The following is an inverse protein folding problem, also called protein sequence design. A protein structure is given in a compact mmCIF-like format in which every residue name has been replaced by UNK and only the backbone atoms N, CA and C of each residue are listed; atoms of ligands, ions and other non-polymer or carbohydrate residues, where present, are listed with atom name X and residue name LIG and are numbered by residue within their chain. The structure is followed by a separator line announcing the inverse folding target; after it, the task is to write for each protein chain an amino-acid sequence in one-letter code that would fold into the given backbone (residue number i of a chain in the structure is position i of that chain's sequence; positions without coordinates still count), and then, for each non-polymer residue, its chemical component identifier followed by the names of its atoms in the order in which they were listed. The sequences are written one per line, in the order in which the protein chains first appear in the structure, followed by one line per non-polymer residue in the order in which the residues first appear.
data_IF_118740457538
#
_entry.id   IF_118740457538
#
_cell.length_a   1.000
_cell.length_b   1.000
_cell.length_c   1.000
_cell.angle_alpha   90.00
_cell.angle_beta   90.00
_cell.angle_gamma   90.00
#
_symmetry.space_group_name_H-M   'P 1'
#
loop_
_entity.id
_entity.type
_entity.pdbx_description
1 polymer ?
#
# COMPACT_ATOMS: atom_id res chain seq x y z
N UNK A 1 -11.80 16.14 -3.85
CA UNK A 1 -11.03 15.23 -4.05
C UNK A 1 -12.18 13.48 -3.90
N UNK A 2 -12.64 12.63 -4.17
CA UNK A 2 -13.28 11.41 -4.02
C UNK A 2 -12.99 10.54 -2.53
N UNK A 3 -13.83 10.23 -2.07
CA UNK A 3 -13.77 9.51 -1.43
C UNK A 3 -13.17 8.20 -1.23
N UNK A 4 -12.68 7.35 -2.24
CA UNK A 4 -12.06 6.47 -2.68
C UNK A 4 -10.47 6.76 -2.65
N UNK A 5 -10.29 8.12 -3.69
CA UNK A 5 -8.86 8.51 -3.30
C UNK A 5 -8.72 9.06 -2.11
N UNK A 6 -9.32 10.12 -1.09
CA UNK A 6 -8.71 10.25 0.36
C UNK A 6 -8.60 8.78 1.17
N UNK A 7 -9.52 7.77 0.86
CA UNK A 7 -9.19 6.66 1.82
C UNK A 7 -7.51 6.05 1.26
N UNK A 8 -7.31 5.78 -0.11
CA UNK A 8 -6.12 5.26 -0.42
C UNK A 8 -4.68 6.42 -0.08
N UNK A 9 -5.42 7.75 -0.47
CA UNK A 9 -4.13 8.31 0.62
C UNK A 9 -3.86 8.42 2.27
N UNK A 10 -4.61 8.33 3.23
CA UNK A 10 -4.99 7.81 4.25
C UNK A 10 -4.11 6.30 4.25
N UNK A 11 -4.35 5.54 3.76
CA UNK A 11 -3.56 4.38 3.76
C UNK A 11 -1.80 4.38 3.46
N UNK A 12 -1.93 5.18 2.21
CA UNK A 12 -0.44 5.50 1.74
C UNK A 12 0.13 5.88 3.36
N UNK A 13 -0.36 7.38 3.83
CA UNK A 13 0.73 7.88 5.07
C UNK A 13 0.30 6.90 6.31
N UNK A 14 -0.81 6.02 6.60
CA UNK A 14 -0.62 5.49 7.92
C UNK A 14 0.79 4.09 7.37
N UNK A 15 0.99 3.72 5.96
CA UNK A 15 1.74 3.03 5.91
C UNK A 15 3.33 3.54 6.04
N UNK A 16 3.57 4.90 5.98
CA UNK A 16 4.84 5.46 6.06
C UNK A 16 5.11 6.04 7.31
N UNK A 17 3.69 5.86 7.94
CA UNK A 17 4.20 6.27 9.15
C UNK A 17 4.10 5.46 10.08
N UNK A 18 3.92 3.71 9.97
CA UNK A 18 4.22 2.71 10.49
C UNK A 18 2.69 2.80 11.38
N UNK A 19 1.68 3.86 11.08
CA UNK A 19 0.52 3.51 12.03
C UNK A 19 -0.35 2.46 11.68
N UNK A 20 -0.59 1.72 11.92
CA UNK A 20 -1.15 0.32 11.09
C UNK A 20 -2.44 0.23 11.51
N UNK A 21 -3.04 0.78 12.95
CA UNK A 21 -4.67 0.98 13.17
C UNK A 21 -4.70 1.60 12.01
N UNK A 22 -4.35 3.09 11.61
CA UNK A 22 -5.04 3.84 10.49
C UNK A 22 -4.92 3.11 8.91
N UNK A 23 -3.84 2.43 8.75
CA UNK A 23 -3.70 1.21 7.43
C UNK A 23 -4.99 0.61 7.72
N UNK A 24 -4.76 -0.74 8.52
CA UNK A 24 -6.20 -1.21 8.86
C UNK A 24 -7.67 -0.50 8.80
N UNK A 25 -8.29 0.59 9.20
CA UNK A 25 -9.38 1.38 9.27
C UNK A 25 -9.69 1.16 7.77
N UNK A 26 -8.64 1.31 6.97
CA UNK A 26 -9.08 1.75 5.16
C UNK A 26 -9.12 0.67 4.81
N UNK A 27 -9.66 -0.41 5.21
CA UNK A 27 -9.20 -1.86 4.80
C UNK A 27 -11.06 -2.78 5.02
N UNK A 28 -11.42 -3.44 3.89
CA UNK A 28 -12.57 -4.32 4.11
C UNK A 28 -12.04 -5.32 5.32
N UNK A 29 -12.86 -6.19 5.83
CA UNK A 29 -12.93 -7.42 6.44
C UNK A 29 -12.09 -8.45 5.79
N UNK A 30 -12.32 -8.26 4.22
CA UNK A 30 -11.94 -9.40 3.71
C UNK A 30 -11.12 -8.54 2.79
N UNK A 31 -10.59 -7.99 2.73
CA UNK A 31 -9.67 -7.38 2.01
C UNK A 31 -8.20 -8.19 1.28
N UNK A 32 -7.90 -8.07 0.00
CA UNK A 32 -6.74 -8.96 -0.14
C UNK A 32 -5.20 -8.09 -0.77
N UNK A 33 -4.37 -8.98 -0.63
CA UNK A 33 -2.88 -8.02 -0.92
C UNK A 33 -2.35 -9.32 -1.64
N UNK A 34 -2.35 -8.83 -3.40
CA UNK A 34 -1.64 -9.54 -3.96
C UNK A 34 -0.15 -8.62 -4.68
N UNK A 35 0.39 -9.53 -4.16
CA UNK A 35 1.98 -9.27 -4.95
C UNK A 35 2.38 -10.31 -6.33
N UNK A 36 2.06 -10.09 -7.55
CA UNK A 36 2.00 -11.12 -8.52
C UNK A 36 3.33 -11.27 -8.63
N UNK A 37 3.87 -13.26 -7.98
CA UNK A 37 4.95 -13.53 -8.04
C UNK A 37 5.57 -13.97 -7.39
N UNK A 38 4.83 -12.97 -6.11
CA UNK A 38 5.21 -12.63 -4.44
C UNK A 38 3.87 -13.76 -3.35
N UNK A 39 3.06 -13.09 -2.47
CA UNK A 39 2.17 -13.90 -2.21
C UNK A 39 0.45 -13.17 -2.45
N UNK A 40 -0.11 -13.96 -2.07
CA UNK A 40 -1.74 -13.11 -2.20
C UNK A 40 -2.11 -13.60 -0.53
N UNK A 41 -2.93 -12.49 -0.37
CA UNK A 41 -2.60 -12.29 1.73
C UNK A 41 -4.61 -12.12 1.17
N UNK A 42 -5.61 -13.06 2.36
CA UNK A 42 -6.93 -12.90 2.23
C UNK A 42 -6.97 -12.11 3.44
N UNK A 43 -8.01 -11.40 3.66
CA UNK A 43 -8.28 -11.04 5.39
C UNK A 43 -7.78 -9.44 5.72
N UNK A 44 -8.37 -8.64 6.23
CA UNK A 44 -7.74 -7.95 7.25
C UNK A 44 -6.71 -7.86 7.82
N UNK A 45 -6.55 -9.47 8.93
CA UNK A 45 -5.62 -9.21 9.67
C UNK A 45 -4.41 -9.60 9.13
N UNK A 46 -4.45 -10.52 7.67
CA UNK A 46 -3.21 -10.84 7.27
C UNK A 46 -2.28 -10.09 6.73
N UNK A 47 -3.34 -9.00 6.13
CA UNK A 47 -2.91 -7.56 5.37
C UNK A 47 -2.02 -6.83 6.42
N UNK A 48 -2.67 -6.67 7.52
CA UNK A 48 -2.34 -5.83 8.67
C UNK A 48 -0.84 -6.97 9.17
N UNK A 49 -0.73 -7.86 9.31
CA UNK A 49 1.00 -8.69 9.57
C UNK A 49 1.35 -8.57 8.43
N UNK A 50 1.16 -8.48 7.31
CA UNK A 50 2.51 -8.15 6.08
C UNK A 50 2.90 -6.69 6.23
N UNK A 51 2.06 -6.15 6.23
CA UNK A 51 2.32 -4.40 6.62
C UNK A 51 3.17 -4.50 7.40
N UNK A 52 2.97 -4.92 8.84
CA UNK A 52 3.61 -4.92 10.74
C UNK A 52 5.41 -5.17 10.09
N UNK A 53 5.34 -6.05 9.57
CA UNK A 53 6.78 -6.64 8.60
C UNK A 53 7.65 -5.44 8.52
N UNK A 54 6.96 -3.97 7.84
CA UNK A 54 7.89 -3.16 7.53
C UNK A 54 8.03 -2.41 8.60
N UNK A 55 9.47 -1.74 9.37
CA UNK A 55 9.49 -1.31 10.56
C UNK A 55 9.06 0.24 10.15
N UNK A 56 8.72 1.06 11.12
CA UNK A 56 8.09 2.13 11.19
C UNK A 56 9.49 3.09 10.51
N UNK A 57 8.88 3.98 9.77
CA UNK A 57 10.51 4.72 9.35
C UNK A 57 11.25 3.72 8.55
N UNK A 58 11.26 2.50 8.52
CA UNK A 58 12.66 1.96 7.25
C UNK A 58 12.50 1.78 5.94
N UNK A 59 10.96 2.00 5.38
CA UNK A 59 11.18 2.45 4.29
C UNK A 59 10.28 3.87 3.80
N UNK A 60 10.44 4.56 2.57
CA UNK A 60 9.58 5.76 2.43
C UNK A 60 9.41 5.84 1.09
N UNK A 61 7.58 5.31 1.48
CA UNK A 61 6.85 5.67 -0.15
C UNK A 61 6.33 6.93 -0.81
N UNK A 62 6.74 7.04 -1.55
CA UNK A 62 6.76 8.52 -2.67
C UNK A 62 5.84 7.98 -3.78
N UNK A 63 4.83 8.86 -3.70
CA UNK A 63 3.77 8.49 -4.58
C UNK A 63 3.90 9.49 -5.89
N UNK A 64 4.13 9.13 -7.06
CA UNK A 64 4.33 10.73 -8.03
C UNK A 64 3.17 10.93 -8.60
N UNK A 65 2.11 9.58 -8.73
CA UNK A 65 0.47 10.21 -9.07
C UNK A 65 -0.24 9.55 -8.87
N UNK A 66 -1.50 9.83 -8.55
CA UNK A 66 -2.92 9.20 -8.38
C UNK A 66 -3.70 8.65 -9.73
N UNK A 67 -4.21 8.38 -10.22
CA UNK A 67 -5.07 7.75 -11.07
C UNK A 67 -6.47 7.35 -10.74
N UNK A 68 -7.52 7.93 -11.18
CA UNK A 68 -8.65 7.06 -10.91
C UNK A 68 -9.73 7.07 -11.34
N UNK A 69 -10.59 5.77 -11.60
CA UNK A 69 -11.61 5.57 -12.74
C UNK A 69 -12.35 4.40 -11.69
N UNK A 70 -13.82 5.21 -11.60
CA UNK A 70 -14.62 4.38 -10.75
C UNK A 70 -14.59 4.02 -9.28
N UNK A 71 -14.13 2.41 -8.96
CA UNK A 71 -14.26 2.24 -7.93
C UNK A 71 -13.02 1.92 -7.90
N UNK A 72 -11.61 2.23 -8.35
CA UNK A 72 -10.50 1.70 -8.57
C UNK A 72 -9.51 3.23 -8.58
N UNK A 73 -8.38 3.08 -8.13
CA UNK A 73 -7.61 4.03 -7.63
C UNK A 73 -6.48 3.34 -7.86
N UNK A 74 -5.37 3.87 -8.64
CA UNK A 74 -4.18 3.71 -9.13
C UNK A 74 -3.43 4.82 -8.27
N UNK A 75 -1.97 4.12 -7.68
CA UNK A 75 -0.75 4.62 -7.07
C UNK A 75 0.45 4.50 -7.48
N UNK A 76 1.08 5.59 -8.15
CA UNK A 76 2.78 5.37 -8.96
C UNK A 76 3.56 5.68 -8.62
N UNK A 77 4.60 5.68 -8.32
CA UNK A 77 5.93 6.06 -7.46
C UNK A 77 6.59 4.76 -6.72
N UNK A 78 7.77 5.35 -5.91
CA UNK A 78 9.19 4.39 -5.48
C UNK A 78 8.69 4.23 -4.21
N UNK A 79 9.22 3.27 -3.74
CA UNK A 79 9.93 2.33 -2.31
C UNK A 79 11.73 2.54 -2.29
N UNK A 80 11.81 3.19 -1.15
CA UNK A 80 13.34 3.60 -0.66
C UNK A 80 13.25 3.37 0.34
N UNK A 81 14.67 2.40 0.81
CA UNK A 81 14.95 2.23 2.17
C UNK A 81 15.56 3.92 3.06
N UNK A 82 15.34 3.76 4.32
CA UNK A 82 15.89 4.91 4.99
C UNK A 82 17.64 5.29 4.96
N UNK A 83 18.02 6.21 5.18
CA UNK A 83 19.25 6.15 5.03
C UNK A 83 20.63 5.02 5.76
N UNK A 84 19.54 5.08 6.94
CA UNK A 84 20.21 4.03 8.13
C UNK A 84 19.67 2.90 7.77
N UNK A 85 19.31 2.42 7.09
CA UNK A 85 18.49 1.02 7.35
C UNK A 85 19.05 -0.18 6.72
N UNK A 86 18.80 -1.62 7.44
CA UNK A 86 20.41 -2.51 7.06
C UNK A 86 20.42 -3.30 6.23
N UNK A 87 19.05 -3.37 5.60
CA UNK A 87 19.08 -3.59 3.73
C UNK A 87 18.40 -2.43 2.70
N UNK A 88 19.15 -2.85 1.88
CA UNK A 88 18.75 -2.03 0.82
C UNK A 88 17.30 -2.26 -0.08
N UNK A 89 16.54 -1.31 -0.17
CA UNK A 89 15.05 -1.51 -0.99
C UNK A 89 15.57 0.05 -1.82
N UNK A 90 14.87 -0.37 -3.33
CA UNK A 90 15.02 0.79 -4.21
C UNK A 90 14.36 -0.05 -5.59
N UNK A 91 12.91 0.71 -5.55
CA UNK A 91 12.06 0.00 -6.20
C UNK A 91 11.12 1.07 -6.81
N UNK A 92 10.07 0.71 -7.72
CA UNK A 92 9.27 1.23 -8.88
C UNK A 92 8.18 0.47 -8.20
N UNK A 93 7.09 1.31 -8.09
CA UNK A 93 5.51 0.35 -7.85
C UNK A 93 4.22 0.88 -8.80
N UNK A 94 3.97 -0.08 -8.93
CA UNK A 94 1.88 0.49 -9.04
C UNK A 94 1.11 -0.39 -8.24
N UNK A 95 0.80 0.27 -7.41
CA UNK A 95 -0.39 0.06 -6.74
C UNK A 95 -1.98 0.17 -7.44
N UNK A 96 -2.45 -1.07 -7.91
CA UNK A 96 -4.10 -0.88 -8.04
C UNK A 96 -5.02 -1.25 -6.68
N UNK A 97 -5.76 -0.05 -6.47
CA UNK A 97 -6.54 -0.11 -5.50
C UNK A 97 -8.12 -0.74 -5.88
N UNK A 98 -8.70 -1.81 -5.55
CA UNK A 98 -10.22 -1.64 -5.62
C UNK A 98 -10.95 -1.51 -4.52
N UNK A 99 -12.02 -0.78 -4.73
CA UNK A 99 -12.25 -0.20 -3.25
C UNK A 99 -14.10 -0.64 -3.10
N UNK A 100 -14.33 -1.08 -2.19
CA UNK A 100 -15.87 -0.78 -2.21
C UNK A 100 -16.36 -0.23 -0.58
N UNK A 101 -17.58 0.40 -0.98
CA UNK A 101 -18.16 1.39 -0.13
C UNK A 101 -17.24 2.08 0.61
N UNK A 102 -16.14 2.93 0.22
CA UNK A 102 -15.04 3.85 0.04
C UNK A 102 -14.28 2.88 0.90
N UNK A 103 -13.84 1.80 1.43
CA UNK A 103 -12.48 0.95 1.74
C UNK A 103 -11.90 0.43 0.50
N UNK A 104 -10.85 0.05 0.94
CA UNK A 104 -9.88 -1.38 0.09
C UNK A 104 -10.56 -2.60 0.14
N UNK A 105 -10.96 -3.31 -0.61
CA UNK A 105 -11.23 -4.46 -0.44
C UNK A 105 -10.27 -5.08 -0.97
N UNK A 106 -9.52 -4.48 -2.55
CA UNK A 106 -7.98 -5.36 -3.03
C UNK A 106 -6.97 -4.55 -2.97
N UNK A 107 -5.47 -4.64 -2.58
CA UNK A 107 -4.92 -4.34 -3.24
C UNK A 107 -3.67 -5.37 -4.28
N UNK A 108 -3.52 -4.80 -5.51
CA UNK A 108 -2.74 -5.60 -6.25
C UNK A 108 -1.43 -4.64 -6.43
N UNK A 109 -0.06 -5.20 -6.12
CA UNK A 109 0.91 -4.38 -6.03
C UNK A 109 2.19 -4.84 -7.21
N UNK A 110 2.27 -3.92 -7.95
CA UNK A 110 3.33 -4.27 -9.21
C UNK A 110 4.84 -3.58 -8.96
N UNK A 111 5.95 -4.30 -8.77
CA UNK A 111 6.85 -3.86 -8.43
C UNK A 111 8.41 -4.07 -9.37
N UNK A 112 9.24 -3.46 -9.71
CA UNK A 112 10.06 -3.08 -10.50
C UNK A 112 11.40 -2.59 -9.46
N UNK A 113 12.15 -3.77 -9.12
CA UNK A 113 13.66 -3.09 -8.77
C UNK A 113 14.37 -2.51 -9.94
N UNK A 114 14.53 -1.29 -9.13
CA UNK A 114 15.76 -0.44 -9.54
C UNK A 114 17.49 -0.69 -9.48
N UNK A 115 17.82 -1.54 -8.89
CA UNK A 115 19.83 -1.82 -8.84
C UNK A 115 19.14 -3.05 -8.38
#
# INVERSE_FOLDING_TARGET
MTQNRQTVERYMTGFNTGDHDVTAACLTDDAEWVLPGGFHLVGRDAFRAEAEKVGPGSVTVTVSRFVEAEDVVVAEGTVRSAADAGATVNLAFCDVFELREGKIRRLTSYVVPLT
#
